data_IF_257561258385
#
_entry.id   IF_257561258385
#
_cell.length_a   1.000
_cell.length_b   1.000
_cell.length_c   1.000
_cell.angle_alpha   90.00
_cell.angle_beta   90.00
_cell.angle_gamma   90.00
#
_symmetry.space_group_name_H-M   'P 1'
#
loop_
_entity.id
_entity.type
_entity.pdbx_description
1 polymer ?
#
# COMPACT_ATOMS: atom_id res chain seq x y z
N UNK A 1 11.99 11.76 -18.12
CA UNK A 1 12.12 10.57 -17.73
C UNK A 1 12.82 9.54 -18.85
N UNK A 2 12.68 9.91 -20.23
CA UNK A 2 13.69 8.68 -20.62
C UNK A 2 14.41 8.74 -20.87
N UNK A 3 15.44 9.54 -20.21
CA UNK A 3 17.00 9.56 -20.04
C UNK A 3 16.96 8.73 -18.96
N UNK A 4 16.27 8.45 -18.09
CA UNK A 4 16.60 8.47 -16.92
C UNK A 4 16.27 6.39 -17.19
N UNK A 5 15.56 6.43 -17.21
CA UNK A 5 14.77 5.03 -17.66
C UNK A 5 15.86 4.27 -18.59
N UNK A 6 17.00 5.28 -19.95
CA UNK A 6 17.33 4.37 -20.63
C UNK A 6 18.74 4.06 -19.66
N UNK A 7 19.03 5.12 -18.53
CA UNK A 7 20.42 5.02 -17.89
C UNK A 7 20.00 3.96 -16.65
N UNK A 8 18.63 3.61 -16.62
CA UNK A 8 18.29 2.65 -15.30
C UNK A 8 18.18 1.05 -15.94
N UNK A 9 17.90 0.55 -17.14
CA UNK A 9 18.24 0.05 -17.92
C UNK A 9 19.79 -0.70 -18.02
N UNK A 10 20.48 0.08 -18.29
CA UNK A 10 21.97 0.36 -18.84
C UNK A 10 22.11 -0.33 -17.29
N UNK A 11 22.16 0.15 -16.57
CA UNK A 11 23.02 -0.11 -14.84
C UNK A 11 21.98 -1.21 -14.33
N UNK A 12 21.33 -1.90 -14.93
CA UNK A 12 20.50 -3.38 -14.55
C UNK A 12 20.84 -4.04 -15.84
N UNK A 13 21.52 -4.16 -16.91
CA UNK A 13 22.05 -5.29 -17.85
C UNK A 13 20.58 -5.19 -18.73
N UNK A 14 19.79 -4.49 -19.04
CA UNK A 14 18.20 -4.63 -19.19
C UNK A 14 18.67 -4.24 -21.09
N UNK A 15 18.70 -5.06 -21.89
CA UNK A 15 18.41 -4.82 -23.70
C UNK A 15 17.58 -3.33 -23.65
N UNK A 16 17.95 -2.86 -24.61
CA UNK A 16 17.16 -1.46 -24.88
C UNK A 16 15.80 -1.41 -26.00
N UNK A 17 15.36 -2.57 -25.81
CA UNK A 17 13.96 -3.24 -26.44
C UNK A 17 12.55 -2.92 -25.42
N UNK A 18 13.55 -2.82 -24.29
CA UNK A 18 12.23 -2.69 -23.34
C UNK A 18 12.39 -0.86 -22.65
N UNK A 19 12.60 -0.48 -23.72
CA UNK A 19 12.46 1.23 -23.26
C UNK A 19 11.29 1.34 -23.27
N UNK A 20 10.71 1.18 -24.36
CA UNK A 20 9.06 1.82 -24.80
C UNK A 20 8.21 1.21 -23.72
N UNK A 21 8.47 -0.03 -23.15
CA UNK A 21 7.41 -0.66 -21.87
C UNK A 21 7.41 -0.35 -20.98
N UNK A 22 9.00 0.26 -20.33
CA UNK A 22 9.12 0.90 -19.38
C UNK A 22 8.54 2.17 -19.40
N UNK A 23 8.73 3.17 -20.41
CA UNK A 23 8.29 4.58 -20.60
C UNK A 23 6.69 4.56 -20.68
N UNK A 24 6.18 3.50 -21.02
CA UNK A 24 4.36 3.08 -21.09
C UNK A 24 4.00 2.94 -19.65
N UNK A 25 4.49 1.61 -19.11
CA UNK A 25 4.29 1.73 -17.80
C UNK A 25 4.15 2.60 -17.11
N UNK A 26 5.72 3.07 -16.72
CA UNK A 26 5.85 4.68 -15.93
C UNK A 26 5.02 5.28 -16.17
N UNK A 27 4.66 6.17 -17.67
CA UNK A 27 3.52 6.90 -17.84
C UNK A 27 2.29 6.40 -17.32
N UNK A 28 1.41 5.17 -17.94
CA UNK A 28 0.25 4.91 -17.30
C UNK A 28 0.40 5.17 -15.55
N UNK A 29 1.16 4.62 -14.66
CA UNK A 29 1.10 4.48 -13.66
C UNK A 29 0.94 6.15 -13.03
N UNK A 30 2.16 7.07 -13.28
CA UNK A 30 2.03 7.99 -13.13
C UNK A 30 0.56 9.19 -13.65
N UNK A 31 -0.07 8.71 -14.13
CA UNK A 31 -1.18 9.75 -15.29
C UNK A 31 -2.45 8.79 -14.69
N UNK A 32 -2.64 7.84 -14.13
CA UNK A 32 -4.00 7.37 -14.01
C UNK A 32 -4.51 7.40 -12.83
N UNK A 33 -5.23 8.15 -12.37
CA UNK A 33 -6.67 8.27 -11.06
C UNK A 33 -6.00 6.92 -10.46
N UNK A 34 -5.50 7.06 -9.18
CA UNK A 34 -5.93 6.09 -7.96
C UNK A 34 -7.50 5.80 -7.99
N UNK A 35 -8.45 7.22 -7.69
CA UNK A 35 -9.64 6.36 -7.02
C UNK A 35 -10.89 6.72 -8.26
N UNK A 36 -11.83 6.00 -8.68
CA UNK A 36 -12.67 6.61 -9.67
C UNK A 36 -13.19 7.89 -9.95
N UNK A 37 -13.51 8.25 -8.47
CA UNK A 37 -14.45 9.78 -7.87
C UNK A 37 -13.26 10.46 -7.80
N UNK A 38 -12.10 10.21 -7.82
CA UNK A 38 -11.17 11.57 -7.82
C UNK A 38 -9.98 11.35 -9.00
N UNK A 39 -10.24 12.45 -10.03
CA UNK A 39 -9.23 12.57 -11.17
C UNK A 39 -8.12 13.41 -11.09
N UNK A 40 -7.99 14.02 -10.24
CA UNK A 40 -7.11 14.94 -9.26
C UNK A 40 -6.06 14.26 -8.44
N UNK A 41 -6.24 13.00 -7.90
CA UNK A 41 -5.27 11.90 -7.40
C UNK A 41 -4.76 11.23 -7.91
N UNK A 42 -3.58 11.80 -8.79
CA UNK A 42 -2.48 11.06 -9.44
C UNK A 42 -1.64 11.63 -8.73
N UNK A 43 -0.40 10.34 -9.21
CA UNK A 43 0.88 10.54 -8.80
C UNK A 43 1.71 11.30 -9.38
N UNK A 44 1.40 11.70 -10.80
CA UNK A 44 2.10 13.03 -11.19
C UNK A 44 1.98 14.19 -10.56
N UNK A 45 1.00 14.54 -10.12
CA UNK A 45 0.53 15.47 -9.17
C UNK A 45 1.34 15.86 -8.06
N UNK A 46 1.86 15.25 -7.63
CA UNK A 46 2.70 14.53 -6.32
C UNK A 46 3.81 15.17 -5.83
N UNK A 47 3.53 16.69 -5.38
CA UNK A 47 5.00 16.95 -5.20
C UNK A 47 6.11 16.59 -4.72
N UNK A 48 7.28 17.01 -4.69
CA UNK A 48 8.13 16.18 -3.62
C UNK A 48 8.37 16.52 -2.89
N UNK A 49 7.86 17.41 -2.09
CA UNK A 49 7.34 18.19 -0.73
C UNK A 49 6.77 17.39 0.31
N UNK A 50 5.70 16.56 -0.59
CA UNK A 50 4.17 15.90 -0.30
C UNK A 50 4.17 14.58 -0.47
N UNK A 51 5.79 14.17 -0.39
CA UNK A 51 5.94 12.86 -0.13
C UNK A 51 7.21 12.28 0.46
N UNK A 52 6.92 10.82 1.21
CA UNK A 52 8.35 10.64 1.83
C UNK A 52 8.04 9.45 1.26
N UNK A 53 9.31 8.60 0.57
CA UNK A 53 10.11 7.70 -0.16
C UNK A 53 10.48 6.82 0.68
N UNK A 54 9.67 5.13 0.92
CA UNK A 54 10.87 4.48 1.70
C UNK A 54 10.67 5.22 3.01
N UNK A 55 9.79 5.56 3.59
CA UNK A 55 9.24 5.61 5.13
C UNK A 55 9.11 4.39 5.81
N UNK A 56 10.62 4.26 6.44
CA UNK A 56 11.20 3.64 7.73
C UNK A 56 9.96 3.40 8.85
N UNK A 57 9.45 2.66 9.70
CA UNK A 57 9.40 2.42 10.75
C UNK A 57 9.72 1.42 11.63
N UNK A 58 9.75 1.50 13.04
CA UNK A 58 10.15 0.88 13.95
C UNK A 58 9.03 1.04 15.28
N UNK A 59 8.32 0.21 15.84
CA UNK A 59 8.13 0.24 16.65
C UNK A 59 8.15 -0.58 17.57
N UNK A 60 8.05 -0.72 19.01
CA UNK A 60 8.23 -2.16 20.25
C UNK A 60 7.03 -2.87 20.03
N UNK A 61 7.24 -3.79 19.80
CA UNK A 61 5.81 -4.96 19.84
C UNK A 61 5.39 -5.16 21.02
N UNK A 62 4.25 -4.94 21.77
CA UNK A 62 3.47 -5.56 22.93
C UNK A 62 3.48 -7.53 22.74
N UNK A 63 3.18 -8.19 23.77
CA UNK A 63 3.14 -9.50 23.98
C UNK A 63 1.82 -9.91 22.93
N UNK A 64 2.17 -10.07 21.73
CA UNK A 64 1.14 -10.53 20.66
C UNK A 64 1.58 -11.53 20.35
N UNK A 65 0.21 -13.00 20.03
CA UNK A 65 0.32 -13.58 19.34
C UNK A 65 -0.52 -13.97 17.89
N UNK A 66 -0.51 -14.82 16.71
CA UNK A 66 -0.79 -14.77 15.58
C UNK A 66 -2.54 -14.79 16.33
N UNK A 67 -3.04 -15.92 17.35
CA UNK A 67 -4.65 -15.70 18.41
C UNK A 67 -5.29 -14.19 18.15
N UNK A 68 -4.67 -13.03 19.00
CA UNK A 68 -5.22 -11.83 19.28
C UNK A 68 -5.41 -11.30 18.28
N UNK A 69 -4.96 -11.21 16.78
CA UNK A 69 -4.28 -10.45 15.44
C UNK A 69 -5.79 -11.22 15.03
N UNK A 70 -6.20 -12.50 15.06
CA UNK A 70 -7.13 -13.15 13.85
C UNK A 70 -8.20 -12.53 14.77
N UNK A 71 -8.39 -12.56 15.79
CA UNK A 71 -9.51 -12.62 16.61
C UNK A 71 -10.27 -11.29 16.10
N UNK A 72 -9.71 -10.44 15.70
CA UNK A 72 -9.55 -8.46 15.67
C UNK A 72 -10.11 -8.70 14.41
N UNK A 73 -9.09 -9.57 13.59
CA UNK A 73 -9.78 -9.32 11.56
C UNK A 73 -11.10 -10.14 11.54
N UNK A 74 -11.40 -11.24 12.53
CA UNK A 74 -12.54 -11.93 11.91
C UNK A 74 -13.45 -11.20 12.77
N UNK A 75 -13.48 -10.60 13.86
CA UNK A 75 -14.48 -9.19 14.53
C UNK A 75 -14.90 -7.84 13.27
N UNK A 76 -13.46 -7.74 12.43
CA UNK A 76 -13.99 -6.55 11.15
C UNK A 76 -14.51 -7.42 10.36
N UNK A 77 -15.24 -8.84 9.85
CA UNK A 77 -15.29 -9.05 8.92
C UNK A 77 -14.25 -9.41 7.89
N UNK A 78 -12.94 -9.66 8.33
CA UNK A 78 -11.95 -9.99 7.26
C UNK A 78 -12.34 -11.87 7.42
N UNK A 79 -12.53 -12.11 6.16
CA UNK A 79 -12.77 -13.59 6.13
C UNK A 79 -11.39 -14.54 6.32
N UNK A 80 -11.76 -15.79 6.55
CA UNK A 80 -10.30 -16.76 7.44
C UNK A 80 -9.44 -16.85 6.32
N UNK A 81 -9.59 -16.34 5.13
CA UNK A 81 -8.07 -16.05 4.59
C UNK A 81 -7.62 -15.40 4.81
N UNK A 82 -8.01 -14.34 5.06
CA UNK A 82 -6.66 -13.00 6.39
C UNK A 82 -6.20 -13.80 7.13
N UNK A 83 -7.10 -14.05 8.29
CA UNK A 83 -6.90 -14.76 9.52
C UNK A 83 -6.07 -16.06 9.68
N UNK A 84 -6.61 -17.01 8.44
CA UNK A 84 -5.63 -18.53 8.73
C UNK A 84 -4.00 -18.25 8.37
N UNK A 85 -3.57 -19.46 9.03
CA UNK A 85 -2.08 -20.26 9.05
C UNK A 85 -1.40 -18.46 9.50
N UNK A 86 -2.07 -17.63 9.82
CA UNK A 86 -1.05 -16.74 10.73
C UNK A 86 -0.32 -17.44 12.31
N UNK A 87 0.82 -18.03 12.19
CA UNK A 87 1.91 -18.57 13.59
C UNK A 87 3.01 -18.13 14.07
N UNK A 88 2.63 -17.20 14.82
CA UNK A 88 3.52 -16.30 15.63
C UNK A 88 3.16 -16.50 16.53
N UNK A 89 4.37 -15.82 18.13
CA UNK A 89 3.85 -15.53 19.08
C UNK A 89 5.32 -14.82 19.32
N UNK A 90 4.85 -13.70 19.54
CA UNK A 90 6.34 -12.54 20.14
C UNK A 90 5.95 -11.93 21.75
N UNK A 91 6.75 -12.07 22.18
CA UNK A 91 6.93 -12.19 23.55
C UNK A 91 7.59 -10.40 23.81
N UNK A 92 8.58 -10.24 23.39
CA UNK A 92 9.50 -9.11 23.25
C UNK A 92 9.99 -9.03 21.94
N UNK A 93 9.64 -7.77 21.14
CA UNK A 93 10.20 -7.46 19.49
C UNK A 93 10.22 -6.08 19.24
N UNK A 94 10.25 -5.61 18.17
CA UNK A 94 10.43 -4.48 17.43
C UNK A 94 9.51 -5.19 15.81
N UNK A 95 8.56 -4.47 15.44
CA UNK A 95 8.13 -4.52 14.11
C UNK A 95 8.96 -3.54 13.52
N UNK A 96 9.35 -3.93 12.41
CA UNK A 96 10.23 -2.79 11.68
C UNK A 96 10.03 -3.42 10.10
N UNK A 97 9.94 -2.31 9.59
CA UNK A 97 8.91 -2.28 7.96
C UNK A 97 9.35 -0.77 7.36
N UNK A 98 9.50 -0.79 5.90
CA UNK A 98 9.16 0.34 5.14
C UNK A 98 8.04 0.71 4.22
N UNK A 99 6.97 1.33 4.42
CA UNK A 99 6.38 1.74 3.14
C UNK A 99 7.00 2.64 2.08
N UNK A 100 6.82 2.02 1.23
CA UNK A 100 7.09 2.54 -0.38
C UNK A 100 7.16 4.05 -0.97
N UNK A 101 5.91 4.26 -0.60
CA UNK A 101 5.82 6.15 -0.68
C UNK A 101 4.61 6.19 0.38
N UNK A 102 4.54 7.56 0.88
CA UNK A 102 3.60 8.23 1.39
C UNK A 102 3.37 9.76 1.30
N UNK A 103 2.35 10.09 1.10
CA UNK A 103 1.96 11.17 0.09
C UNK A 103 0.93 11.87 0.84
N UNK A 104 0.93 12.91 0.78
CA UNK A 104 -0.47 14.25 1.12
C UNK A 104 -0.99 14.63 0.38
N UNK A 105 -2.60 14.55 -0.52
CA UNK A 105 -2.65 15.20 -1.44
C UNK A 105 -4.27 16.01 -0.68
N UNK A 106 -4.77 16.69 -0.81
CA UNK A 106 -5.78 17.63 -0.09
C UNK A 106 -6.10 17.51 0.95
N UNK A 107 -4.77 17.37 1.85
CA UNK A 107 -5.22 17.57 3.43
C UNK A 107 -4.93 16.03 3.91
N UNK A 108 -4.71 15.24 2.97
CA UNK A 108 -5.05 13.64 3.41
C UNK A 108 -3.51 12.89 3.39
N UNK A 109 -3.41 11.85 4.17
CA UNK A 109 -2.11 11.56 3.61
C UNK A 109 -2.51 9.56 3.13
N UNK A 110 -1.81 9.48 2.39
CA UNK A 110 -1.68 8.02 1.87
C UNK A 110 -0.43 7.53 1.40
N UNK A 111 -0.94 5.95 2.03
CA UNK A 111 0.35 5.26 1.49
C UNK A 111 0.11 4.24 0.35
N UNK A 112 1.16 3.85 -0.26
CA UNK A 112 1.39 3.44 -1.71
C UNK A 112 2.27 2.20 -1.63
N UNK A 113 2.20 0.86 -2.14
CA UNK A 113 2.87 0.11 -1.98
C UNK A 113 2.79 -0.66 -3.53
N UNK A 114 4.10 -0.98 -4.46
CA UNK A 114 4.67 -1.13 -5.34
C UNK A 114 4.51 -2.60 -5.52
N UNK A 115 3.65 -3.47 -6.74
CA UNK A 115 3.66 -4.73 -6.81
C UNK A 115 3.71 -4.98 -7.76
N UNK A 116 5.22 -5.63 -8.54
CA UNK A 116 5.59 -6.47 -9.69
C UNK A 116 5.13 -7.60 -9.92
N UNK A 117 4.23 -8.21 -9.40
CA UNK A 117 3.86 -9.66 -9.61
C UNK A 117 3.44 -9.65 -10.77
N UNK A 118 3.35 -11.25 -11.31
CA UNK A 118 2.41 -11.00 -12.96
C UNK A 118 1.48 -12.19 -12.66
N UNK A 119 0.43 -11.79 -12.93
CA UNK A 119 -0.83 -11.72 -12.63
C UNK A 119 -1.26 -13.09 -13.87
N UNK A 120 -0.81 -12.67 -15.27
CA UNK A 120 -1.09 -13.01 -16.23
C UNK A 120 -0.78 -11.83 -17.76
N UNK A 121 -1.19 -12.18 -18.67
CA UNK A 121 -0.61 -11.50 -20.14
C UNK A 121 -2.01 -10.49 -20.19
N UNK A 122 -2.87 -10.74 -19.72
CA UNK A 122 -4.26 -10.31 -20.43
C UNK A 122 -4.14 -8.59 -19.25
N UNK A 123 -5.21 -7.84 -19.73
CA UNK A 123 -5.65 -6.60 -18.60
C UNK A 123 -6.71 -7.52 -17.90
N UNK A 124 -7.65 -8.17 -18.53
CA UNK A 124 -8.48 -8.76 -17.50
C UNK A 124 -7.93 -9.89 -16.38
N UNK A 125 -6.45 -10.09 -16.08
CA UNK A 125 -5.75 -10.64 -15.14
C UNK A 125 -5.33 -9.43 -13.71
N UNK A 126 -5.46 -8.49 -14.03
CA UNK A 126 -5.22 -7.37 -13.24
C UNK A 126 -6.96 -6.56 -12.57
N UNK A 127 -7.91 -7.09 -13.15
CA UNK A 127 -9.37 -6.69 -12.99
C UNK A 127 -9.14 -6.29 -10.79
N UNK A 128 -10.13 -5.53 -10.54
CA UNK A 128 -10.55 -5.53 -9.15
C UNK A 128 -10.71 -6.46 -8.49
N UNK A 129 -11.40 -7.79 -8.74
CA UNK A 129 -11.67 -8.89 -8.16
C UNK A 129 -10.58 -9.82 -8.22
N UNK A 130 -9.72 -9.71 -9.47
CA UNK A 130 -8.69 -10.61 -9.16
C UNK A 130 -7.53 -10.31 -8.68
N UNK A 131 -7.79 -8.75 -8.02
CA UNK A 131 -6.40 -8.30 -7.20
C UNK A 131 -6.81 -8.53 -5.45
N UNK A 132 -8.03 -8.64 -5.60
CA UNK A 132 -8.27 -8.90 -4.50
C UNK A 132 -8.25 -10.84 -3.61
N UNK A 133 -8.26 -11.43 -4.69
CA UNK A 133 -7.99 -12.73 -5.05
C UNK A 133 -6.00 -13.16 -4.20
N UNK A 134 -5.58 -11.83 -4.96
CA UNK A 134 -4.06 -11.38 -4.85
C UNK A 134 -3.56 -11.02 -3.21
N UNK A 135 -4.41 -10.28 -3.42
CA UNK A 135 -4.57 -9.49 -1.93
C UNK A 135 -4.50 -10.68 -0.18
N UNK A 136 -5.37 -11.26 -0.63
CA UNK A 136 -5.42 -12.18 0.30
C UNK A 136 -4.22 -13.41 -0.19
N UNK A 137 -4.20 -14.07 -0.82
CA UNK A 137 -3.31 -14.99 -1.25
C UNK A 137 -1.61 -14.43 -0.65
N UNK A 138 -1.54 -13.65 -1.03
CA UNK A 138 -0.01 -12.89 -0.79
C UNK A 138 0.11 -11.94 0.46
N UNK A 139 -1.19 -12.63 1.62
CA UNK A 139 -0.95 -11.68 2.61
C UNK A 139 -0.62 -10.43 2.34
N UNK A 140 -1.11 -9.83 1.56
CA UNK A 140 -0.84 -8.14 1.84
C UNK A 140 -1.82 -7.19 2.46
N UNK A 141 -3.06 -8.24 2.82
CA UNK A 141 -4.24 -7.55 3.98
C UNK A 141 -3.50 -7.51 5.04
N UNK A 142 -2.59 -8.11 5.72
CA UNK A 142 -2.20 -8.21 6.69
C UNK A 142 -0.77 -7.03 6.65
N UNK A 143 -0.28 -6.94 5.72
CA UNK A 143 0.69 -6.29 5.14
C UNK A 143 -0.09 -4.72 4.99
N UNK A 144 -0.85 -4.26 4.75
CA UNK A 144 -1.40 -2.81 4.87
C UNK A 144 -1.95 -2.54 5.96
N UNK A 145 -2.32 -3.45 6.84
CA UNK A 145 -3.30 -3.13 8.33
C UNK A 145 -1.82 -2.84 9.41
N UNK A 146 -0.84 -3.44 9.02
CA UNK A 146 0.48 -2.74 9.76
C UNK A 146 1.14 -1.93 9.51
N UNK A 147 1.10 -1.57 8.02
CA UNK A 147 1.72 0.18 7.62
C UNK A 147 0.32 1.02 8.11
N UNK A 148 -0.88 0.87 7.64
CA UNK A 148 -1.78 2.06 8.52
C UNK A 148 -1.87 2.31 10.00
N UNK A 149 -1.41 1.11 10.47
CA UNK A 149 -1.26 0.95 12.04
C UNK A 149 0.52 2.24 12.29
N UNK A 150 1.33 1.68 11.57
CA UNK A 150 2.51 2.27 11.41
C UNK A 150 2.22 3.93 11.33
N UNK A 151 2.12 3.95 9.88
CA UNK A 151 0.87 5.21 9.46
C UNK A 151 1.12 6.40 10.55
N UNK A 152 -0.57 5.97 10.71
CA UNK A 152 -1.43 6.30 11.78
C UNK A 152 -0.62 6.84 13.19
N UNK A 153 0.43 5.70 13.72
CA UNK A 153 0.90 6.30 15.12
C UNK A 153 2.08 7.63 14.56
N UNK A 154 2.91 7.69 13.36
CA UNK A 154 3.65 8.32 12.98
C UNK A 154 3.06 9.76 12.78
N UNK A 155 1.89 9.52 12.12
CA UNK A 155 0.88 10.55 12.12
C UNK A 155 0.26 11.60 13.09
N UNK A 156 0.29 10.41 14.42
CA UNK A 156 -0.33 11.40 15.24
C UNK A 156 0.65 12.09 16.75
N UNK A 157 2.06 11.50 16.21
CA UNK A 157 3.25 12.61 16.78
C UNK A 157 3.67 13.85 16.02
N UNK A 158 3.21 13.74 15.08
CA UNK A 158 3.92 14.91 13.89
C UNK A 158 3.03 15.98 13.50
N UNK A 159 0.93 15.40 13.49
CA UNK A 159 -0.13 16.29 13.29
C UNK A 159 -0.27 17.05 14.52
N UNK A 160 -0.23 18.17 14.60
CA UNK A 160 -1.35 18.70 16.09
C UNK A 160 -2.67 18.81 15.22
N UNK A 161 -3.25 18.08 16.03
CA UNK A 161 -4.70 17.43 16.35
C UNK A 161 -5.13 16.51 14.87
N UNK A 162 -4.48 15.57 15.15
CA UNK A 162 -4.48 14.47 14.27
C UNK A 162 -5.64 13.68 14.61
N UNK A 163 -6.86 13.80 13.55
CA UNK A 163 -7.55 12.50 13.65
C UNK A 163 -7.74 11.45 12.25
N UNK A 164 -7.96 10.45 12.80
CA UNK A 164 -7.95 9.72 11.35
C UNK A 164 -8.91 9.96 10.35
N UNK A 165 -9.96 10.20 10.64
CA UNK A 165 -11.23 10.16 9.64
C UNK A 165 -10.71 11.37 9.03
N UNK A 166 -10.53 12.46 9.41
CA UNK A 166 -9.90 13.98 8.96
C UNK A 166 -8.73 13.78 8.01
N UNK A 167 -7.95 12.81 8.55
CA UNK A 167 -6.12 13.07 8.09
C UNK A 167 -5.68 12.05 6.90
N UNK A 168 -6.16 10.87 7.62
CA UNK A 168 -6.24 9.24 6.55
C UNK A 168 -6.74 9.53 5.14
N UNK A 169 -6.23 9.35 4.57
CA UNK A 169 -7.08 9.42 2.68
C UNK A 169 -7.41 7.73 2.86
N UNK A 170 -6.57 6.77 3.17
CA UNK A 170 -6.72 5.13 2.35
C UNK A 170 -5.39 5.05 1.85
N UNK A 171 -4.98 3.79 0.88
CA UNK A 171 -4.08 3.35 0.98
C UNK A 171 -4.05 2.77 -0.22
N UNK A 172 -3.42 2.35 -1.41
CA UNK A 172 -2.98 1.69 -2.61
C UNK A 172 -1.95 0.85 -2.76
N UNK A 173 -2.40 -0.27 -2.99
CA UNK A 173 -1.32 -1.24 -4.10
C UNK A 173 -1.57 -1.46 -5.14
N UNK A 174 -0.51 -0.67 -5.78
CA UNK A 174 -0.33 -0.36 -6.78
C UNK A 174 0.63 -1.98 -7.93
N UNK A 175 -0.23 -2.17 -8.63
CA UNK A 175 -0.04 -3.89 -9.76
C UNK A 175 0.89 -3.13 -10.93
N UNK A 176 2.02 -2.81 -11.40
CA UNK A 176 2.68 -1.82 -12.25
C UNK A 176 2.25 -2.31 -13.63
N UNK A 177 1.65 -3.65 -13.81
CA UNK A 177 1.75 -4.49 -15.22
C UNK A 177 0.24 -4.25 -15.93
N UNK A 178 -0.88 -4.37 -14.25
CA UNK A 178 -2.06 -3.94 -14.93
C UNK A 178 -2.30 -2.71 -15.08
N UNK A 179 -1.60 -1.36 -15.06
CA UNK A 179 -1.87 -0.18 -14.71
C UNK A 179 -1.79 0.22 -16.22
N UNK A 180 -3.35 1.02 -16.17
CA UNK A 180 -3.83 0.94 -17.90
C UNK A 180 -4.43 2.40 -17.61
N UNK A 181 -4.22 3.32 -18.62
CA UNK A 181 -4.84 4.80 -18.93
C UNK A 181 -6.32 4.87 -19.68
N UNK A 182 -6.73 3.51 -20.04
CA UNK A 182 -7.53 2.88 -21.12
C UNK A 182 -8.93 2.40 -20.08
N UNK A 183 -7.76 1.38 -18.99
CA UNK A 183 -9.16 0.82 -18.10
C UNK A 183 -8.86 1.83 -16.88
N UNK A 184 -8.41 2.98 -16.63
CA UNK A 184 -8.69 3.42 -15.37
C UNK A 184 -8.13 2.96 -14.30
N UNK A 185 -8.46 3.23 -13.07
CA UNK A 185 -8.30 2.51 -11.67
C UNK A 185 -8.98 1.11 -11.56
N UNK A 186 -9.63 0.83 -12.12
CA UNK A 186 -10.20 -0.49 -12.09
C UNK A 186 -9.49 -1.82 -12.30
N UNK A 187 -8.07 -1.05 -12.92
CA UNK A 187 -7.46 -2.50 -13.37
C UNK A 187 -6.13 -1.87 -13.18
N UNK A 188 -4.93 -2.94 -11.65
CA UNK A 188 -3.77 -3.07 -11.83
C UNK A 188 -4.08 -2.09 -9.94
N UNK A 189 -4.79 -1.73 -10.00
CA UNK A 189 -4.86 -0.84 -8.62
C UNK A 189 -6.04 -1.19 -7.73
N UNK A 190 -5.05 -1.65 -6.47
CA UNK A 190 -5.97 -2.01 -5.38
C UNK A 190 -6.50 -0.97 -4.44
N UNK A 191 -7.45 -0.60 -4.05
CA UNK A 191 -7.40 0.38 -2.75
C UNK A 191 -8.42 -0.22 -1.58
N UNK A 192 -8.15 0.65 -0.25
CA UNK A 192 -8.81 0.54 0.65
C UNK A 192 -8.83 1.93 1.75
N UNK A 193 -9.48 1.52 2.31
CA UNK A 193 -9.52 2.64 3.38
C UNK A 193 -9.95 2.04 4.69
N UNK A 194 -9.30 1.12 5.73
CA UNK A 194 -9.46 0.50 7.17
C UNK A 194 -10.45 1.47 8.00
N UNK A 195 -11.24 1.13 8.70
CA UNK A 195 -11.94 1.75 9.58
C UNK A 195 -10.95 2.08 10.99
N UNK A 196 -11.24 3.30 11.39
CA UNK A 196 -10.29 4.08 12.68
C UNK A 196 -10.45 3.04 13.73
N UNK A 197 -11.34 2.21 14.23
CA UNK A 197 -11.67 1.19 15.43
C UNK A 197 -10.84 0.06 14.63
N UNK A 198 -10.94 -0.67 13.79
CA UNK A 198 -9.99 -1.48 13.21
C UNK A 198 -8.33 -1.63 13.52
N UNK A 199 -7.78 -0.30 13.55
CA UNK A 199 -6.42 0.95 13.11
C UNK A 199 -6.62 0.60 14.79
N UNK A 200 -7.19 1.07 15.16
CA UNK A 200 -6.81 1.03 16.97
C UNK A 200 -6.92 -0.29 17.70
N UNK A 201 -7.75 -1.25 17.00
CA UNK A 201 -7.86 -2.07 17.91
C UNK A 201 -6.24 -2.72 18.08
N UNK A 202 -5.67 -3.31 16.48
CA UNK A 202 -4.52 -3.64 15.94
C UNK A 202 -3.88 -2.91 16.89
N UNK A 203 -3.42 -1.40 16.86
CA UNK A 203 -2.58 -0.67 17.63
C UNK A 203 -2.16 -0.56 18.95
N UNK A 204 -3.31 -0.89 19.82
CA UNK A 204 -3.50 -1.25 21.30
C UNK A 204 -2.84 -2.58 21.16
N UNK A 205 -3.33 -4.04 20.27
CA UNK A 205 -2.86 -5.10 20.56
C UNK A 205 -1.03 -5.33 19.86
N UNK A 206 -0.87 -4.58 18.83
CA UNK A 206 0.73 -4.58 18.06
C UNK A 206 1.39 -3.89 18.93
N UNK A 207 1.16 -2.76 19.54
CA UNK A 207 2.06 -1.73 20.06
C UNK A 207 2.44 -1.67 21.23
N UNK A 208 3.85 -1.11 21.54
CA UNK A 208 3.99 -1.45 23.46
C UNK A 208 3.74 -0.13 23.61
N UNK A 209 3.16 0.19 24.87
CA UNK A 209 2.92 1.55 25.32
C UNK A 209 4.70 1.46 26.19
#
# INVERSE_FOLDING_TARGET
MRQLIVKKLGQHCFEAKWQDAVMTMVGNVLATPLLPERQDLVLQAIGTDKRLNELEFCFPLAAVSAGSVREILHEQGFGELAASSLEFSVANGFLKGFIDLVFAHDGRFYLVDWKSNHLGSAPADYRHDRLQEVMLHERYTLQYLLYTVALHHYLAQRIAHYRYEDHFGGLFYIFLRGVSREHGPAYGIYHDRPEVRLVEQLGRVLVAV
#
